data_IF_249595699320
#
_entry.id   IF_249595699320
#
_cell.length_a   1.000
_cell.length_b   1.000
_cell.length_c   1.000
_cell.angle_alpha   90.00
_cell.angle_beta   90.00
_cell.angle_gamma   90.00
#
_symmetry.space_group_name_H-M   'P 1'
#
loop_
_entity.id
_entity.type
_entity.pdbx_description
1 polymer ?
#
# COMPACT_ATOMS: atom_id res chain seq x y z
N UNK A 1 6.81 14.35 18.95
CA UNK A 1 6.63 15.12 18.09
C UNK A 1 5.34 14.36 17.28
N UNK A 2 4.09 14.89 17.46
CA UNK A 2 3.67 14.06 16.48
C UNK A 2 3.52 13.66 15.08
N UNK A 3 3.74 13.00 14.19
CA UNK A 3 4.42 12.78 12.92
C UNK A 3 3.40 13.82 11.87
N UNK A 4 3.90 14.34 11.53
CA UNK A 4 2.93 15.17 10.40
C UNK A 4 1.87 14.36 9.03
N UNK A 5 1.00 14.69 9.06
CA UNK A 5 0.32 14.06 8.57
C UNK A 5 0.30 14.65 6.77
N UNK A 6 0.90 13.45 6.11
CA UNK A 6 1.32 13.57 4.88
C UNK A 6 -0.24 13.85 4.51
N UNK A 7 0.08 14.98 3.16
CA UNK A 7 -0.86 15.90 2.15
C UNK A 7 -0.50 15.42 1.12
N UNK A 8 -1.50 14.80 0.34
CA UNK A 8 -1.13 13.63 -0.50
C UNK A 8 -2.28 14.57 -1.66
N UNK A 9 -1.76 15.36 -2.68
CA UNK A 9 -2.64 15.79 -4.37
C UNK A 9 -2.82 14.74 -5.31
N UNK A 10 -4.35 14.82 -5.07
CA UNK A 10 -4.49 13.21 -6.10
C UNK A 10 -5.32 14.24 -7.60
N UNK A 11 -4.25 13.92 -8.95
CA UNK A 11 -5.42 14.25 -10.04
C UNK A 11 -5.58 13.30 -10.78
N UNK A 12 -7.10 12.70 -10.91
CA UNK A 12 -7.28 12.05 -11.82
C UNK A 12 -8.97 11.71 -11.98
N UNK A 13 -9.39 10.97 -12.21
CA UNK A 13 -11.14 10.91 -13.36
C UNK A 13 -11.95 10.38 -11.05
N UNK A 14 -13.14 10.55 -11.63
CA UNK A 14 -13.92 9.98 -10.44
C UNK A 14 -14.29 8.38 -11.29
N UNK A 15 -14.41 7.44 -10.41
CA UNK A 15 -14.84 6.44 -10.81
C UNK A 15 -16.22 6.08 -9.73
N UNK A 16 -17.75 6.16 -10.54
CA UNK A 16 -18.72 5.99 -9.65
C UNK A 16 -19.13 4.68 -8.83
N UNK A 17 -18.18 3.20 -9.24
CA UNK A 17 -18.49 2.65 -8.57
C UNK A 17 -17.41 2.11 -7.53
N UNK A 18 -16.45 3.41 -7.37
CA UNK A 18 -15.49 3.20 -5.79
C UNK A 18 -14.53 2.54 -5.64
N UNK A 19 -14.37 1.43 -6.90
CA UNK A 19 -13.33 0.92 -6.97
C UNK A 19 -11.58 1.40 -7.45
N UNK A 20 -11.93 2.09 -8.37
CA UNK A 20 -10.34 3.11 -8.78
C UNK A 20 -10.86 4.69 -9.05
N UNK A 21 -10.02 5.05 -9.20
CA UNK A 21 -9.87 6.60 -9.71
C UNK A 21 -9.40 7.83 -8.50
N UNK A 22 -10.40 8.47 -8.30
CA UNK A 22 -9.80 9.04 -7.01
C UNK A 22 -10.83 8.92 -5.48
N UNK A 23 -11.64 7.74 -5.74
CA UNK A 23 -12.03 6.90 -5.02
C UNK A 23 -11.30 5.85 -4.03
N UNK A 24 -11.06 5.09 -4.44
CA UNK A 24 -9.35 4.33 -4.40
C UNK A 24 -8.04 4.79 -3.70
N UNK A 25 -7.92 6.29 -4.60
CA UNK A 25 -6.94 7.08 -3.96
C UNK A 25 -7.02 7.84 -2.38
N UNK A 26 -8.20 8.27 -2.38
CA UNK A 26 -8.38 8.83 -1.30
C UNK A 26 -8.67 7.72 -0.19
N UNK A 27 -9.08 6.53 -0.62
CA UNK A 27 -9.12 4.99 0.55
C UNK A 27 -7.83 5.26 0.58
N UNK A 28 -6.82 5.16 -0.30
CA UNK A 28 -6.00 4.70 0.41
C UNK A 28 -4.82 5.30 1.03
N UNK A 29 -5.04 7.02 0.69
CA UNK A 29 -4.51 7.38 1.73
C UNK A 29 -4.71 7.70 2.84
N UNK A 30 -5.95 7.75 2.85
CA UNK A 30 -6.56 7.56 4.12
C UNK A 30 -6.76 6.40 5.15
N UNK A 31 -6.75 5.53 4.76
CA UNK A 31 -6.15 4.14 5.54
C UNK A 31 -4.57 3.74 5.91
N UNK A 32 -3.78 5.07 5.26
CA UNK A 32 -2.51 4.96 5.46
C UNK A 32 -2.11 5.99 6.53
N UNK A 33 -3.75 6.47 6.77
CA UNK A 33 -3.26 8.06 7.82
C UNK A 33 -3.03 9.37 7.18
N UNK A 34 -2.99 9.33 5.81
CA UNK A 34 -2.81 11.10 5.02
C UNK A 34 -4.06 11.49 5.18
N UNK A 35 -4.20 12.97 4.26
CA UNK A 35 -5.04 13.74 4.33
C UNK A 35 -4.83 13.66 2.59
N UNK A 36 -5.71 12.89 1.71
CA UNK A 36 -6.00 13.07 0.75
C UNK A 36 -6.64 14.27 0.03
N UNK A 37 -6.04 14.78 -1.03
CA UNK A 37 -6.65 16.20 -1.68
C UNK A 37 -7.06 16.15 -3.22
N UNK A 38 -8.07 16.26 -3.63
CA UNK A 38 -8.16 15.84 -5.27
C UNK A 38 -8.49 17.11 -6.26
N UNK A 39 -7.76 17.02 -7.25
CA UNK A 39 -8.23 17.56 -8.73
C UNK A 39 -8.78 16.83 -9.75
N UNK A 40 -10.26 17.03 -10.15
CA UNK A 40 -10.98 15.82 -10.28
C UNK A 40 -10.84 16.09 -12.65
N UNK A 41 -10.34 14.90 -12.87
CA UNK A 41 -9.38 15.65 -14.11
C UNK A 41 -11.20 14.89 -15.01
N UNK A 42 -12.18 13.85 -15.00
CA UNK A 42 -13.25 13.29 -15.40
C UNK A 42 -14.59 12.76 -14.44
N UNK A 43 -15.73 12.58 -14.54
CA UNK A 43 -16.17 11.61 -14.29
C UNK A 43 -16.83 10.60 -14.83
N UNK A 44 -16.82 9.37 -14.51
CA UNK A 44 -16.84 8.51 -15.37
C UNK A 44 -18.38 7.91 -14.67
N UNK A 45 -19.47 7.52 -15.56
CA UNK A 45 -20.63 6.50 -14.99
C UNK A 45 -20.13 5.18 -15.70
N UNK A 46 -19.62 4.25 -14.31
CA UNK A 46 -19.00 3.17 -14.34
C UNK A 46 -19.30 2.24 -13.39
N UNK A 47 -18.89 1.36 -13.47
CA UNK A 47 -19.31 -0.19 -12.27
C UNK A 47 -18.70 -1.22 -12.57
N UNK A 48 -18.18 -1.96 -12.00
CA UNK A 48 -17.79 -3.44 -11.99
C UNK A 48 -18.27 -3.98 -13.23
N UNK A 49 -18.70 -4.12 -14.09
CA UNK A 49 -18.79 -4.68 -15.54
C UNK A 49 -18.59 -3.20 -16.70
N UNK A 50 -17.99 -2.07 -16.22
CA UNK A 50 -17.35 -1.58 -17.65
C UNK A 50 -18.34 0.05 -17.03
N UNK A 51 -17.38 0.94 -18.31
CA UNK A 51 -17.91 2.22 -18.57
C UNK A 51 -18.47 2.76 -19.35
N UNK A 52 -20.05 3.08 -19.00
CA UNK A 52 -20.88 3.60 -19.94
C UNK A 52 -21.19 5.10 -20.37
N UNK A 53 -20.67 5.87 -19.43
CA UNK A 53 -20.31 7.59 -20.07
C UNK A 53 -19.01 7.90 -19.57
N UNK A 54 -18.19 9.30 -19.98
CA UNK A 54 -17.12 10.01 -19.58
C UNK A 54 -17.33 10.97 -19.66
N UNK A 55 -17.50 11.87 -18.52
CA UNK A 55 -17.60 13.44 -19.11
C UNK A 55 -16.04 14.49 -17.99
N UNK A 56 -15.33 14.70 -19.26
CA UNK A 56 -14.22 15.46 -19.24
C UNK A 56 -14.70 16.60 -18.00
N UNK A 57 -13.73 17.21 -17.08
CA UNK A 57 -13.62 18.59 -16.82
C UNK A 57 -12.51 19.18 -17.56
N UNK A 58 -13.61 20.35 -17.48
CA UNK A 58 -12.75 21.11 -18.18
C UNK A 58 -11.07 21.74 -17.90
N UNK A 59 -10.21 21.55 -18.60
CA UNK A 59 -8.94 22.14 -18.20
C UNK A 59 -8.44 23.26 -16.94
N UNK A 60 -9.06 24.00 -17.10
CA UNK A 60 -9.08 25.33 -16.51
C UNK A 60 -9.67 25.52 -15.13
N UNK A 61 -10.93 24.20 -14.76
CA UNK A 61 -11.13 23.65 -13.90
C UNK A 61 -10.77 22.95 -13.02
N UNK A 62 -9.61 21.98 -13.42
CA UNK A 62 -9.15 21.15 -13.33
C UNK A 62 -7.55 22.12 -12.26
N UNK A 63 -7.31 22.74 -13.20
CA UNK A 63 -6.32 24.04 -12.58
C UNK A 63 -6.56 24.56 -11.61
N UNK A 64 -7.67 25.25 -11.39
CA UNK A 64 -8.22 25.87 -10.41
C UNK A 64 -8.56 24.89 -9.05
N UNK A 65 -8.49 23.65 -9.40
CA UNK A 65 -8.96 22.81 -8.08
C UNK A 65 -7.66 22.35 -7.49
N UNK A 66 -6.48 22.31 -8.50
CA UNK A 66 -5.02 22.36 -7.95
C UNK A 66 -4.70 23.27 -7.28
N UNK A 67 -4.81 25.10 -7.80
CA UNK A 67 -4.07 25.95 -7.61
C UNK A 67 -4.87 26.13 -5.62
N UNK A 68 -6.28 25.96 -5.50
CA UNK A 68 -6.96 26.02 -4.49
C UNK A 68 -6.31 25.26 -3.52
N UNK A 69 -6.00 24.05 -3.65
CA UNK A 69 -5.51 23.22 -2.69
C UNK A 69 -3.85 23.18 -1.95
N UNK A 70 -3.24 23.53 -3.01
CA UNK A 70 -1.87 23.77 -2.97
C UNK A 70 -1.68 25.10 -2.52
N UNK A 71 -2.55 26.06 -2.69
CA UNK A 71 -2.02 27.37 -1.83
C UNK A 71 -2.58 27.62 -0.20
N UNK A 72 -3.47 27.17 -0.02
CA UNK A 72 -3.98 26.84 0.96
C UNK A 72 -3.40 25.86 1.65
N UNK A 73 -3.91 24.46 1.84
CA UNK A 73 -3.34 23.20 2.53
C UNK A 73 -1.94 22.74 2.14
N UNK A 74 -1.39 23.04 1.35
CA UNK A 74 -0.06 22.62 0.54
C UNK A 74 0.19 21.45 0.22
N UNK A 75 1.02 20.90 -0.54
CA UNK A 75 0.79 19.22 -1.00
C UNK A 75 2.67 18.95 -0.12
N UNK A 76 2.40 17.39 -0.09
CA UNK A 76 3.42 16.56 0.52
C UNK A 76 4.49 15.68 -0.93
N UNK A 77 3.33 15.21 -2.10
CA UNK A 77 3.23 14.66 -2.88
C UNK A 77 2.22 14.55 -3.69
N UNK A 78 2.40 14.12 -4.97
CA UNK A 78 1.03 13.89 -5.64
C UNK A 78 1.17 13.18 -6.62
N UNK A 79 -0.21 12.68 -6.67
CA UNK A 79 -0.10 11.27 -7.73
C UNK A 79 -1.07 11.85 -8.79
N UNK A 80 -0.91 11.67 -10.33
CA UNK A 80 -0.87 11.74 -11.06
C UNK A 80 -1.96 10.23 -11.47
N UNK A 81 -3.57 10.11 -12.00
CA UNK A 81 -3.61 9.02 -12.46
C UNK A 81 -4.51 9.66 -14.15
N UNK A 82 -5.61 8.92 -14.50
CA UNK A 82 -6.50 9.39 -15.87
C UNK A 82 -6.72 11.06 -15.95
N UNK A 83 -5.79 10.74 -17.20
CA UNK A 83 -5.57 12.34 -17.56
C UNK A 83 -6.90 12.49 -18.98
N UNK A 84 -7.65 13.15 -19.36
CA UNK A 84 -8.71 13.01 -20.02
C UNK A 84 -8.42 13.76 -21.40
N UNK A 85 -7.10 14.83 -21.84
CA UNK A 85 -6.77 15.06 -22.80
C UNK A 85 -5.53 15.64 -23.11
N UNK A 86 -4.86 15.69 -24.05
CA UNK A 86 -3.15 16.32 -24.15
C UNK A 86 -3.40 17.76 -23.21
N UNK A 87 -4.34 18.36 -23.65
CA UNK A 87 -4.31 20.09 -23.43
C UNK A 87 -4.02 19.59 -21.97
N UNK A 88 -4.68 19.06 -21.08
CA UNK A 88 -4.93 19.12 -19.55
C UNK A 88 -3.20 18.47 -19.13
N UNK A 89 -2.98 17.74 -19.62
CA UNK A 89 -2.12 17.04 -19.34
C UNK A 89 -0.38 17.80 -19.32
N UNK A 90 -0.39 18.85 -20.40
CA UNK A 90 0.76 19.96 -20.61
C UNK A 90 0.62 20.84 -19.40
N UNK A 91 -0.85 21.19 -19.30
CA UNK A 91 -0.72 22.18 -18.46
C UNK A 91 -0.70 22.05 -16.73
N UNK A 92 -1.08 20.71 -16.61
CA UNK A 92 -0.97 19.94 -15.13
C UNK A 92 0.76 20.08 -15.27
N UNK A 93 1.45 19.41 -16.38
CA UNK A 93 2.67 19.26 -16.49
C UNK A 93 4.25 20.91 -15.71
N UNK A 94 2.98 21.88 -16.62
CA UNK A 94 3.92 23.22 -16.20
C UNK A 94 3.05 23.66 -14.83
N UNK A 95 2.50 23.41 -14.48
CA UNK A 95 1.71 23.56 -12.61
C UNK A 95 2.69 23.07 -11.85
N UNK A 96 2.64 21.40 -11.99
CA UNK A 96 3.56 20.59 -11.06
C UNK A 96 5.17 20.72 -11.12
N UNK A 97 5.73 21.56 -11.81
CA UNK A 97 6.93 21.56 -12.17
C UNK A 97 7.51 23.51 -11.62
N UNK A 98 6.51 23.56 -11.13
CA UNK A 98 6.81 25.00 -10.26
C UNK A 98 6.72 24.55 -8.52
N UNK A 99 6.44 23.12 -8.54
CA UNK A 99 6.73 22.48 -6.87
C UNK A 99 7.97 22.05 -6.63
N UNK A 100 8.97 22.77 -6.27
CA UNK A 100 10.16 22.17 -5.69
C UNK A 100 10.29 20.92 -4.09
N UNK A 101 10.94 20.38 -4.67
CA UNK A 101 10.89 19.15 -4.05
C UNK A 101 10.14 18.40 -3.65
N UNK A 102 8.71 18.46 -3.97
CA UNK A 102 7.11 17.79 -4.21
C UNK A 102 7.71 16.60 -4.87
N UNK A 103 7.59 15.03 -4.46
CA UNK A 103 8.01 13.70 -5.60
C UNK A 103 6.06 13.39 -6.27
N UNK A 104 6.25 13.70 -7.74
CA UNK A 104 5.01 13.27 -7.95
C UNK A 104 5.29 11.68 -8.48
N UNK A 105 4.35 10.78 -8.41
CA UNK A 105 3.94 9.20 -8.79
C UNK A 105 2.87 9.74 -9.94
N UNK A 106 3.48 9.19 -11.16
CA UNK A 106 2.48 8.99 -12.59
C UNK A 106 2.65 7.52 -13.12
N UNK A 107 0.83 7.24 -12.83
CA UNK A 107 0.05 6.17 -13.20
C UNK A 107 0.04 6.62 -14.69
N UNK A 108 0.54 6.12 -15.76
CA UNK A 108 -0.04 6.50 -17.21
C UNK A 108 -1.09 5.76 -17.77
N UNK A 109 -2.46 5.64 -16.63
CA UNK A 109 -3.89 4.98 -17.18
C UNK A 109 -4.21 5.11 -18.40
N UNK A 110 -4.20 4.45 -19.26
CA UNK A 110 -4.53 4.29 -20.54
C UNK A 110 -6.05 3.65 -21.24
N UNK A 111 -6.14 2.27 -20.36
CA UNK A 111 -7.44 1.78 -20.38
C UNK A 111 -8.15 1.24 -19.19
N UNK A 112 -9.55 1.36 -19.06
CA UNK A 112 -9.71 0.87 -17.63
C UNK A 112 -9.79 -0.47 -17.77
N UNK A 113 -10.18 -1.04 -16.37
CA UNK A 113 -9.70 -2.78 -15.83
C UNK A 113 -10.85 -3.20 -16.89
N UNK A 114 -11.80 -2.71 -17.45
CA UNK A 114 -13.15 -3.23 -17.97
C UNK A 114 -12.84 -3.25 -19.68
N UNK A 115 -11.59 -2.36 -19.85
CA UNK A 115 -11.64 -2.55 -21.40
C UNK A 115 -11.67 -1.24 -22.31
N UNK A 116 -12.23 0.15 -21.15
CA UNK A 116 -12.52 1.16 -22.15
C UNK A 116 -11.62 2.12 -22.30
N UNK A 117 -11.38 2.40 -23.47
CA UNK A 117 -10.00 3.06 -23.89
C UNK A 117 -10.29 4.57 -23.43
N UNK A 118 -9.64 5.12 -22.07
CA UNK A 118 -9.06 6.63 -21.70
C UNK A 118 -8.37 7.57 -22.11
N UNK A 119 -7.35 6.71 -22.99
CA UNK A 119 -6.38 8.19 -23.67
C UNK A 119 -6.17 7.72 -25.04
N UNK A 120 -6.28 8.62 -25.61
CA UNK A 120 -5.81 8.36 -26.91
C UNK A 120 -4.55 8.99 -27.37
N UNK A 121 -4.11 8.49 -28.80
CA UNK A 121 -2.73 8.75 -28.90
C UNK A 121 -2.29 9.99 -28.97
N UNK A 122 -2.59 11.02 -28.99
CA UNK A 122 -2.59 12.44 -28.64
C UNK A 122 -1.97 12.58 -27.08
N UNK A 123 -2.98 12.22 -26.16
CA UNK A 123 -2.83 12.31 -24.94
C UNK A 123 -1.64 11.33 -24.38
N UNK A 124 -1.44 10.11 -25.04
CA UNK A 124 -0.16 9.65 -24.86
C UNK A 124 0.92 10.11 -25.27
N UNK A 125 0.79 11.06 -26.50
CA UNK A 125 2.29 11.39 -26.88
C UNK A 125 2.63 12.56 -25.69
N UNK A 126 1.43 13.40 -24.76
CA UNK A 126 1.64 14.04 -23.93
C UNK A 126 2.46 13.67 -22.58
N UNK A 127 2.16 12.43 -22.34
CA UNK A 127 2.83 11.63 -20.78
C UNK A 127 4.38 11.72 -20.54
N UNK A 128 4.68 12.07 -22.27
CA UNK A 128 6.22 12.39 -21.50
C UNK A 128 7.10 13.48 -20.62
N UNK A 129 5.75 14.70 -21.04
CA UNK A 129 5.90 16.14 -20.25
C UNK A 129 5.24 15.58 -18.90
N UNK A 130 4.69 14.83 -18.35
CA UNK A 130 3.98 14.11 -17.00
C UNK A 130 5.55 13.93 -16.64
N UNK A 131 6.25 12.60 -17.27
CA UNK A 131 7.16 12.09 -17.14
C UNK A 131 8.09 12.51 -16.58
N UNK A 132 8.52 13.79 -17.43
CA UNK A 132 9.97 14.74 -17.37
C UNK A 132 9.61 15.65 -15.56
N UNK A 133 8.36 15.57 -15.22
CA UNK A 133 8.24 16.17 -13.73
C UNK A 133 8.32 15.30 -12.65
N UNK A 134 8.06 13.80 -12.99
CA UNK A 134 8.08 13.08 -11.86
C UNK A 134 9.04 12.33 -11.20
N UNK A 135 8.99 11.93 -10.24
CA UNK A 135 10.10 10.79 -9.41
C UNK A 135 9.67 9.95 -9.65
N UNK A 136 8.50 8.80 -10.22
CA UNK A 136 8.39 8.06 -10.51
C UNK A 136 7.08 7.49 -11.60
N UNK A 137 7.05 7.02 -12.40
CA UNK A 137 5.94 6.58 -13.33
C UNK A 137 5.41 4.69 -13.31
N UNK A 138 4.44 4.51 -13.14
CA UNK A 138 3.96 3.08 -12.59
C UNK A 138 3.84 2.25 -13.94
N UNK A 139 4.26 1.78 -15.21
CA UNK A 139 3.35 1.56 -16.08
C UNK A 139 3.32 0.17 -15.96
N UNK A 140 2.00 -0.48 -16.35
CA UNK A 140 1.72 -2.00 -16.50
C UNK A 140 2.68 -2.67 -17.71
N UNK A 141 2.41 -3.88 -18.14
CA UNK A 141 3.08 -4.20 -19.20
C UNK A 141 2.87 -3.71 -20.39
N UNK A 142 1.20 -3.80 -20.90
CA UNK A 142 0.78 -3.02 -22.15
C UNK A 142 1.41 -1.92 -22.03
N UNK A 143 0.75 -1.10 -21.27
CA UNK A 143 1.17 0.44 -21.27
C UNK A 143 2.72 1.05 -21.60
N UNK A 144 3.40 0.47 -20.34
CA UNK A 144 5.15 -0.04 -21.32
C UNK A 144 5.28 -0.12 -22.50
N UNK A 145 4.72 -1.05 -23.33
CA UNK A 145 4.46 -1.30 -24.58
C UNK A 145 4.47 -0.51 -25.54
N UNK A 146 3.49 0.34 -25.09
CA UNK A 146 2.85 1.49 -25.90
C UNK A 146 3.27 2.47 -25.47
N UNK A 147 3.99 3.02 -24.17
CA UNK A 147 5.11 4.17 -24.18
C UNK A 147 6.08 4.44 -24.93
N UNK A 148 6.72 2.87 -25.66
CA UNK A 148 8.23 2.41 -26.14
C UNK A 148 8.02 2.04 -27.50
N UNK A 149 7.15 1.84 -27.71
CA UNK A 149 6.97 0.29 -28.88
C UNK A 149 7.70 -0.85 -28.53
N UNK A 150 8.71 -1.08 -27.46
CA UNK A 150 9.68 -2.00 -27.26
C UNK A 150 8.66 -3.42 -26.56
N UNK A 151 9.28 -4.41 -26.49
CA UNK A 151 8.72 -5.88 -25.85
C UNK A 151 9.64 -6.17 -25.13
N UNK A 152 10.75 -5.57 -24.51
CA UNK A 152 11.69 -6.34 -23.98
C UNK A 152 11.96 -5.01 -22.56
N UNK A 153 10.99 -5.38 -21.48
CA UNK A 153 10.16 -4.69 -20.55
C UNK A 153 11.79 -3.81 -19.91
N UNK A 154 12.68 -4.31 -19.93
CA UNK A 154 13.62 -3.85 -19.27
C UNK A 154 14.61 -2.63 -19.76
N UNK A 155 14.80 -2.96 -21.30
CA UNK A 155 14.96 -1.82 -22.34
C UNK A 155 14.11 -0.61 -22.71
N UNK A 156 12.88 -1.18 -22.91
CA UNK A 156 11.58 -0.16 -22.65
C UNK A 156 11.38 0.56 -21.12
N UNK A 157 11.67 0.29 -19.89
CA UNK A 157 11.93 1.25 -18.92
C UNK A 157 13.30 1.73 -18.96
N UNK A 158 14.16 1.43 -19.16
CA UNK A 158 16.00 1.90 -19.20
C UNK A 158 15.21 2.99 -20.51
N UNK A 159 14.81 2.93 -21.51
CA UNK A 159 14.21 3.99 -22.46
C UNK A 159 13.54 5.02 -21.97
N UNK A 160 12.61 4.75 -21.48
CA UNK A 160 11.61 5.86 -20.35
C UNK A 160 12.69 6.58 -19.47
N UNK A 161 13.69 6.28 -18.70
CA UNK A 161 14.31 6.37 -18.03
C UNK A 161 15.41 7.71 -18.65
N UNK A 162 15.96 7.03 -19.36
CA UNK A 162 16.44 7.57 -20.10
C UNK A 162 16.40 9.77 -21.07
N UNK A 163 15.68 8.89 -21.72
CA UNK A 163 14.04 9.97 -22.23
C UNK A 163 13.56 10.77 -20.96
N UNK A 164 13.48 10.85 -19.90
CA UNK A 164 12.27 11.49 -19.09
C UNK A 164 13.26 11.64 -18.07
N UNK A 165 13.95 10.53 -17.23
CA UNK A 165 14.43 11.44 -16.41
C UNK A 165 13.56 10.73 -14.76
N UNK A 166 12.58 10.18 -14.86
CA UNK A 166 11.90 9.68 -13.69
C UNK A 166 12.31 8.21 -13.71
N UNK A 167 12.23 7.46 -12.27
CA UNK A 167 12.21 6.42 -12.24
C UNK A 167 11.03 5.15 -12.60
N UNK A 168 11.00 4.12 -13.36
CA UNK A 168 10.18 3.46 -14.21
C UNK A 168 9.82 1.77 -12.69
N UNK A 169 8.37 2.02 -12.24
CA UNK A 169 7.99 0.70 -11.70
C UNK A 169 7.83 -0.17 -12.90
N UNK A 170 7.54 -0.96 -13.40
CA UNK A 170 7.42 -2.26 -14.28
C UNK A 170 6.15 -3.06 -13.45
N UNK A 171 5.17 -2.90 -13.63
CA UNK A 171 3.66 -3.99 -12.81
C UNK A 171 3.79 -5.24 -13.73
N UNK A 172 4.19 -6.44 -13.06
CA UNK A 172 4.26 -7.41 -13.46
C UNK A 172 2.99 -8.39 -13.38
N UNK A 173 1.71 -7.55 -12.36
CA UNK A 173 0.81 -8.33 -12.27
C UNK A 173 -0.02 -9.25 -13.53
N UNK A 174 -0.02 -8.84 -14.85
CA UNK A 174 -0.57 -9.07 -15.84
C UNK A 174 -0.06 -10.52 -16.75
N UNK A 175 1.27 -10.99 -16.29
CA UNK A 175 1.64 -12.28 -16.42
C UNK A 175 0.73 -13.86 -16.42
N UNK A 176 0.82 -14.47 -17.31
CA UNK A 176 0.18 -15.73 -16.91
C UNK A 176 1.33 -16.77 -15.63
N UNK A 177 0.49 -17.04 -14.94
CA UNK A 177 1.24 -17.75 -13.74
C UNK A 177 1.07 -17.51 -12.50
N UNK A 178 1.95 -17.99 -11.30
CA UNK A 178 1.62 -17.78 -10.54
C UNK A 178 2.68 -17.15 -9.22
N UNK A 179 3.83 -16.86 -10.40
CA UNK A 179 4.49 -16.18 -9.71
C UNK A 179 4.69 -14.64 -10.31
N UNK A 180 4.68 -13.72 -9.90
CA UNK A 180 4.29 -12.45 -9.91
C UNK A 180 5.93 -11.09 -9.54
N UNK A 181 6.48 -10.52 -10.52
CA UNK A 181 7.58 -9.70 -10.40
C UNK A 181 7.01 -8.46 -10.61
N UNK A 182 7.54 -7.34 -9.89
CA UNK A 182 7.55 -6.01 -9.99
C UNK A 182 9.05 -5.20 -10.09
N UNK A 183 9.65 -4.68 -10.78
CA UNK A 183 10.70 -3.93 -11.20
C UNK A 183 10.85 -2.55 -11.39
N UNK A 184 11.29 -1.96 -9.83
CA UNK A 184 11.61 -0.68 -10.29
C UNK A 184 13.54 -0.14 -11.15
N UNK A 185 12.97 0.34 -11.56
CA UNK A 185 14.18 0.43 -12.54
C UNK A 185 14.75 2.43 -12.66
N UNK A 186 16.02 2.60 -11.90
CA UNK A 186 16.38 3.80 -12.07
C UNK A 186 17.93 3.62 -12.92
N UNK A 187 18.20 4.84 -13.22
CA UNK A 187 19.29 5.29 -14.31
C UNK A 187 20.92 3.91 -13.34
N UNK A 188 20.95 4.15 -12.22
CA UNK A 188 21.91 2.97 -12.00
C UNK A 188 21.27 2.06 -10.84
N UNK A 189 20.13 1.58 -10.95
CA UNK A 189 19.70 0.35 -10.07
C UNK A 189 18.67 -0.26 -10.72
N UNK A 190 18.45 -1.15 -9.91
CA UNK A 190 17.42 -2.10 -10.12
C UNK A 190 17.07 -2.80 -9.08
N UNK A 191 15.63 -2.36 -8.78
CA UNK A 191 14.88 -3.37 -7.27
C UNK A 191 13.89 -3.90 -8.09
N UNK A 192 13.88 -5.45 -7.23
CA UNK A 192 12.64 -6.16 -7.92
C UNK A 192 12.39 -6.84 -6.59
N UNK A 193 10.89 -7.14 -6.71
CA UNK A 193 10.11 -7.78 -5.85
C UNK A 193 9.41 -9.29 -6.18
N UNK A 194 9.45 -10.15 -5.64
CA UNK A 194 8.58 -11.50 -6.28
C UNK A 194 7.46 -11.74 -5.40
N UNK A 195 6.36 -12.00 -5.16
CA UNK A 195 5.49 -12.64 -4.97
C UNK A 195 3.95 -13.47 -5.73
N UNK A 196 3.48 -13.93 -4.88
CA UNK A 196 2.91 -15.22 -5.41
C UNK A 196 1.54 -14.50 -5.82
N UNK A 197 0.58 -14.86 -6.68
CA UNK A 197 -0.61 -14.35 -7.31
C UNK A 197 -1.58 -14.71 -6.38
N UNK A 198 -2.51 -13.69 -5.76
CA UNK A 198 -3.81 -13.64 -4.97
C UNK A 198 -4.93 -14.00 -6.29
N UNK A 199 -5.46 -15.26 -5.83
CA UNK A 199 -6.68 -15.59 -6.74
C UNK A 199 -8.02 -15.21 -6.16
N UNK A 200 -8.41 -13.77 -6.94
CA UNK A 200 -9.35 -12.91 -6.78
C UNK A 200 -9.96 -12.42 -8.03
N UNK A 201 -11.59 -12.10 -8.34
CA UNK A 201 -11.82 -11.12 -8.93
C UNK A 201 -11.69 -9.98 -8.92
N UNK A 202 -11.49 -9.56 -7.49
CA UNK A 202 -11.61 -7.88 -6.90
C UNK A 202 -10.32 -7.30 -7.23
N UNK A 203 -9.78 -7.03 -8.58
CA UNK A 203 -8.71 -6.63 -9.04
C UNK A 203 -8.78 -4.86 -9.74
N UNK A 204 -10.08 -4.27 -9.40
CA UNK A 204 -10.35 -3.06 -9.90
C UNK A 204 -9.70 -2.23 -9.13
N UNK A 205 -9.27 -1.28 -9.67
CA UNK A 205 -7.84 -0.55 -9.00
C UNK A 205 -6.91 -0.35 -8.24
N UNK A 206 -6.57 -1.61 -8.81
CA UNK A 206 -4.87 -1.81 -8.28
C UNK A 206 -3.95 -0.79 -8.34
N UNK A 207 -4.09 -1.08 -10.10
CA UNK A 207 -2.67 0.76 -9.85
C UNK A 207 -3.14 1.45 -9.15
N UNK A 208 -3.96 2.21 -9.29
CA UNK A 208 -4.41 3.37 -8.59
C UNK A 208 -4.25 3.45 -7.53
N UNK A 209 -4.28 2.40 -6.29
CA UNK A 209 -4.25 1.74 -4.90
C UNK A 209 -2.35 1.70 -4.86
N UNK A 210 -1.95 1.14 -5.49
CA UNK A 210 -0.48 1.41 -5.53
C UNK A 210 0.47 2.64 -5.74
N UNK A 211 -0.26 3.61 -6.62
CA UNK A 211 0.59 4.81 -7.28
C UNK A 211 0.28 5.96 -5.96
N UNK A 212 -0.96 5.73 -5.36
CA UNK A 212 -1.49 6.13 -4.39
C UNK A 212 -0.75 5.95 -2.87
N UNK A 213 -0.40 4.42 -2.69
CA UNK A 213 0.14 4.61 -1.45
C UNK A 213 2.25 4.95 -1.95
N UNK A 214 2.19 4.80 -2.90
CA UNK A 214 4.02 5.02 -3.09
C UNK A 214 3.94 6.56 -2.69
N UNK A 215 3.03 7.59 -3.34
CA UNK A 215 2.81 8.96 -3.33
C UNK A 215 2.98 9.55 -1.71
N UNK A 216 1.98 8.72 -1.10
CA UNK A 216 1.83 8.89 0.43
C UNK A 216 3.46 8.26 1.23
N UNK A 217 4.02 7.50 0.87
CA UNK A 217 5.09 7.31 2.19
C UNK A 217 6.22 8.00 1.12
N UNK A 218 6.18 8.60 0.06
CA UNK A 218 7.53 9.43 -0.38
C UNK A 218 6.68 11.03 0.15
N UNK A 219 5.30 11.11 0.13
CA UNK A 219 5.65 12.35 0.90
C UNK A 219 5.35 12.32 2.55
N UNK A 220 5.71 11.11 2.96
CA UNK A 220 6.18 10.78 4.17
C UNK A 220 7.78 10.75 4.42
N UNK A 221 8.34 11.08 3.28
CA UNK A 221 9.45 11.33 3.42
C UNK A 221 10.26 10.04 3.12
N UNK A 222 9.85 8.62 2.65
CA UNK A 222 10.49 7.88 2.79
C UNK A 222 11.34 7.36 1.31
N UNK A 223 12.85 6.63 1.08
CA UNK A 223 12.78 6.68 -0.63
C UNK A 223 11.83 5.77 -0.68
N UNK A 224 12.23 5.44 -2.14
CA UNK A 224 11.56 5.14 -3.13
C UNK A 224 11.47 3.75 -3.21
N UNK A 225 12.20 3.06 -2.79
CA UNK A 225 12.16 1.67 -3.00
C UNK A 225 11.33 1.49 -1.80
N UNK A 226 11.61 1.88 -0.34
CA UNK A 226 10.85 1.28 0.60
C UNK A 226 9.43 2.14 0.78
N UNK A 227 9.02 2.83 -0.22
CA UNK A 227 7.87 3.16 -0.73
C UNK A 227 6.69 2.76 -1.73
N UNK A 228 7.97 2.07 -2.60
CA UNK A 228 7.28 1.04 -3.68
C UNK A 228 7.26 -0.61 -2.44
N UNK A 229 7.88 -0.81 -1.72
CA UNK A 229 7.83 -1.93 -1.11
C UNK A 229 6.21 -1.99 0.12
N UNK A 230 6.22 -0.82 0.70
CA UNK A 230 5.45 -0.73 1.56
C UNK A 230 3.86 -0.43 0.31
N UNK A 231 3.63 0.23 -0.54
CA UNK A 231 2.54 0.09 -1.18
C UNK A 231 2.01 -0.92 -1.77
N UNK A 232 3.36 -1.89 -2.24
CA UNK A 232 2.57 -3.18 -2.61
C UNK A 232 2.67 -4.13 -1.42
N UNK A 233 2.47 -4.11 -0.30
CA UNK A 233 1.96 -4.80 0.82
C UNK A 233 0.52 -4.17 1.10
N UNK A 234 0.35 -3.09 1.18
CA UNK A 234 -0.93 -2.76 1.24
C UNK A 234 -2.05 -3.08 0.18
N UNK A 235 -1.48 -3.35 -1.14
CA UNK A 235 -2.33 -3.59 -2.56
C UNK A 235 -2.73 -5.27 -1.77
N UNK A 236 -1.39 -5.88 -1.80
CA UNK A 236 -1.74 -7.13 -1.06
C UNK A 236 -2.69 -8.05 -0.04
N UNK A 237 -2.52 -7.00 0.65
CA UNK A 237 -3.65 -7.33 1.93
C UNK A 237 -4.85 -6.21 1.43
N UNK A 238 -4.95 -5.66 0.90
CA UNK A 238 -6.36 -5.08 0.23
C UNK A 238 -6.88 -6.42 -0.70
N UNK A 239 -5.93 -7.09 -1.34
CA UNK A 239 -6.50 -8.23 -2.44
C UNK A 239 -7.26 -9.27 -1.88
N UNK A 240 -6.43 -9.26 -0.33
CA UNK A 240 -7.22 -10.66 0.30
C UNK A 240 -8.20 -10.43 1.02
N UNK A 241 -8.42 -9.03 1.55
CA UNK A 241 -9.90 -8.75 1.99
C UNK A 241 -10.60 -7.61 0.97
N UNK A 242 -11.01 -8.58 -0.29
CA UNK A 242 -11.48 -7.91 -1.34
C UNK A 242 -13.29 -8.45 -0.88
N UNK A 243 -14.04 -7.51 -0.94
CA UNK A 243 -15.45 -7.95 -0.54
C UNK A 243 -15.89 -8.72 -1.34
N UNK A 244 -15.81 -8.93 -2.57
CA UNK A 244 -16.10 -9.55 -3.57
C UNK A 244 -18.08 -8.71 -4.24
N UNK A 245 -17.50 -7.59 -4.29
CA UNK A 245 -19.04 -6.77 -4.92
C UNK A 245 -18.82 -6.71 -5.99
N UNK A 246 -20.11 -6.94 -6.29
CA UNK A 246 -20.28 -6.61 -8.01
C UNK A 246 -20.18 -7.91 -9.10
N UNK A 247 -20.64 -7.70 -10.39
CA UNK A 247 -21.02 -9.28 -10.95
C UNK A 247 -19.42 -8.80 -11.86
N UNK A 248 -18.44 -8.20 -11.62
CA UNK A 248 -17.34 -8.46 -13.25
C UNK A 248 -15.96 -8.16 -12.04
N UNK A 249 -14.88 -7.20 -12.18
CA UNK A 249 -14.01 -6.66 -11.43
C UNK A 249 -14.39 -5.55 -10.57
N UNK A 250 -14.34 -6.04 -8.98
CA UNK A 250 -14.86 -6.06 -8.18
C UNK A 250 -13.48 -4.65 -7.45
N UNK A 251 -14.11 -3.77 -6.32
CA UNK A 251 -13.54 -3.38 -5.83
C UNK A 251 -11.76 -4.30 -4.90
N UNK A 252 -11.27 -3.49 -4.56
CA UNK A 252 -10.25 -4.21 -3.53
C UNK A 252 -10.96 -3.69 -1.85
N UNK A 253 -10.09 -4.62 -1.04
CA UNK A 253 -10.62 -4.77 0.88
C UNK A 253 -9.74 -3.50 1.28
N UNK A 254 -9.60 -2.01 0.60
CA UNK A 254 -8.85 -1.12 1.48
C UNK A 254 -9.60 -0.81 2.59
N UNK A 255 -10.75 -0.88 3.12
CA UNK A 255 -11.27 -1.07 4.47
C UNK A 255 -10.54 -1.47 5.73
N UNK A 256 -9.91 -2.38 5.65
CA UNK A 256 -9.79 -4.05 6.04
C UNK A 256 -8.44 -3.97 6.37
N UNK A 257 -7.66 -2.68 5.60
CA UNK A 257 -5.79 -2.71 5.81
C UNK A 257 -6.03 -2.02 6.98
N UNK A 258 -5.97 -1.93 8.35
CA UNK A 258 -5.89 -1.33 9.13
C UNK A 258 -4.65 -1.37 10.12
N UNK A 259 -3.89 -0.83 10.58
CA UNK A 259 -2.35 -1.02 11.33
C UNK A 259 -1.57 -2.25 10.44
N UNK A 260 -2.16 -3.06 9.51
CA UNK A 260 -0.96 -3.87 8.84
C UNK A 260 0.32 -2.80 8.08
N UNK A 261 -0.40 -1.77 7.44
CA UNK A 261 0.85 -1.22 6.99
C UNK A 261 0.58 0.48 7.59
N UNK A 262 1.83 1.65 7.41
CA UNK A 262 1.64 2.72 8.16
C UNK A 262 2.78 3.35 8.52
N UNK A 263 2.67 4.74 9.09
CA UNK A 263 4.07 4.98 9.44
C UNK A 263 4.37 4.62 11.27
N UNK A 264 5.29 4.45 11.38
CA UNK A 264 5.28 4.58 13.14
C UNK A 264 4.90 2.63 13.47
N UNK A 265 5.59 2.71 14.79
CA UNK A 265 4.71 1.41 15.56
C UNK A 265 3.57 1.22 15.72
N UNK A 266 2.55 0.43 15.30
CA UNK A 266 1.66 -0.31 15.48
C UNK A 266 1.54 -1.23 15.92
N UNK A 267 0.65 -1.39 17.02
CA UNK A 267 -0.07 -2.30 17.92
C UNK A 267 -0.62 -3.61 17.17
N UNK A 268 0.33 -4.83 17.25
CA UNK A 268 -0.19 -5.65 16.94
C UNK A 268 -0.91 -6.59 17.40
N UNK A 269 -0.29 -7.12 18.89
CA UNK A 269 -0.88 -8.00 19.57
C UNK A 269 -0.54 -7.84 21.07
N UNK A 270 -1.83 -8.42 21.94
CA UNK A 270 -1.60 -8.44 23.45
C UNK A 270 -1.68 -9.92 23.90
N UNK A 271 -0.15 -10.81 23.82
CA UNK A 271 -0.39 -12.10 24.73
C UNK A 271 -0.80 -11.64 26.26
N UNK A 272 -1.94 -12.88 26.99
CA UNK A 272 -2.02 -12.89 28.23
C UNK A 272 -1.59 -14.39 28.21
N UNK A 273 -0.45 -14.27 28.75
CA UNK A 273 -0.61 -16.08 30.09
C UNK A 273 -1.28 -16.64 30.92
N UNK A 274 -1.62 -17.87 31.02
CA UNK A 274 -2.24 -18.71 31.90
C UNK A 274 -2.31 -19.94 31.96
N UNK A 275 -3.26 -20.77 32.47
CA UNK A 275 -2.10 -22.35 32.77
C UNK A 275 -3.53 -22.95 32.00
N UNK A 276 -4.69 -22.35 31.82
CA UNK A 276 -5.83 -23.74 31.44
C UNK A 276 -6.55 -23.40 30.05
N UNK A 277 -5.78 -23.51 29.04
CA UNK A 277 -6.17 -23.15 27.61
C UNK A 277 -7.72 -23.14 27.18
N UNK A 278 -8.21 -24.22 27.37
CA UNK A 278 -9.57 -24.29 27.13
C UNK A 278 -10.22 -23.35 27.93
N UNK A 279 -10.04 -23.27 29.39
CA UNK A 279 -11.03 -22.17 29.59
C UNK A 279 -10.76 -20.99 28.89
N UNK A 280 -9.49 -20.86 28.79
CA UNK A 280 -9.33 -19.35 28.16
C UNK A 280 -9.77 -18.89 26.88
N UNK A 281 -9.62 -19.80 25.91
CA UNK A 281 -10.48 -20.07 25.17
C UNK A 281 -11.83 -19.92 24.76
N UNK A 282 -12.45 -20.84 25.38
CA UNK A 282 -13.70 -20.28 25.87
C UNK A 282 -14.09 -18.79 26.25
N UNK A 283 -13.88 -18.20 26.64
CA UNK A 283 -13.68 -17.32 28.25
C UNK A 283 -14.02 -16.00 26.32
N UNK A 284 -12.50 -16.08 26.13
CA UNK A 284 -12.68 -15.24 24.99
C UNK A 284 -13.40 -15.22 23.95
N UNK A 285 -14.00 -16.50 23.42
CA UNK A 285 -14.82 -16.79 22.29
C UNK A 285 -16.35 -16.34 22.99
N UNK A 286 -16.30 -16.36 24.16
CA UNK A 286 -17.87 -15.94 24.88
C UNK A 286 -17.55 -14.67 25.00
N UNK A 287 -16.87 -13.90 25.16
CA UNK A 287 -16.66 -12.18 25.06
C UNK A 287 -16.68 -11.91 23.53
N UNK A 288 -16.70 -12.53 22.33
CA UNK A 288 -16.95 -12.13 20.96
C UNK A 288 -16.47 -11.71 20.39
N UNK A 289 -14.68 -12.44 20.66
CA UNK A 289 -13.83 -12.48 20.28
C UNK A 289 -13.47 -13.48 18.76
N UNK A 290 -12.90 -13.60 17.71
CA UNK A 290 -13.23 -14.52 16.70
C UNK A 290 -11.72 -15.15 16.48
N UNK A 291 -11.86 -16.43 16.80
CA UNK A 291 -10.65 -16.96 17.04
C UNK A 291 -10.24 -16.77 15.15
N UNK A 292 -8.59 -17.03 15.51
CA UNK A 292 -8.51 -17.02 13.98
C UNK A 292 -7.13 -18.16 14.04
N UNK A 293 -6.11 -18.47 15.39
CA UNK A 293 -5.48 -19.89 15.20
C UNK A 293 -5.83 -20.15 16.30
N UNK A 294 -5.72 -21.71 16.05
CA UNK A 294 -5.66 -22.71 17.43
C UNK A 294 -4.72 -23.92 17.16
N UNK A 295 -3.97 -23.92 18.13
CA UNK A 295 -2.50 -24.33 17.98
C UNK A 295 -2.68 -25.23 19.36
N UNK A 296 -3.62 -25.83 20.40
CA UNK A 296 -3.50 -26.61 21.30
C UNK A 296 -2.13 -27.16 21.54
N UNK A 297 -1.91 -27.76 20.75
CA UNK A 297 -0.72 -28.34 20.71
C UNK A 297 0.70 -27.60 21.66
N UNK A 298 0.55 -26.25 21.01
CA UNK A 298 1.88 -25.80 21.36
C UNK A 298 0.80 -24.71 22.82
N UNK A 299 -0.08 -24.94 22.69
CA UNK A 299 -0.85 -23.95 24.09
C UNK A 299 -1.29 -22.63 23.71
N UNK A 300 -1.20 -22.25 22.36
CA UNK A 300 -1.70 -21.24 21.63
C UNK A 300 -2.66 -20.64 21.25
N UNK A 301 -3.33 -19.95 21.03
CA UNK A 301 -4.43 -19.30 20.23
C UNK A 301 -4.45 -17.44 20.06
N UNK A 302 -5.22 -17.51 19.12
CA UNK A 302 -5.07 -16.37 18.58
C UNK A 302 -6.33 -15.59 18.09
N UNK A 303 -6.36 -14.61 18.46
CA UNK A 303 -8.25 -13.78 18.29
C UNK A 303 -7.99 -12.70 17.25
N UNK A 304 -8.90 -12.04 16.73
CA UNK A 304 -8.94 -10.79 16.22
C UNK A 304 -9.45 -9.91 16.98
N UNK A 305 -8.97 -8.94 17.04
CA UNK A 305 -9.73 -7.55 17.51
C UNK A 305 -9.41 -6.30 17.50
N UNK A 306 -10.13 -5.65 16.20
CA UNK A 306 -10.36 -5.03 15.57
C UNK A 306 -8.67 -4.92 14.34
N UNK A 307 -8.19 -3.86 14.59
CA UNK A 307 -7.27 -3.55 13.62
C UNK A 307 -5.95 -4.36 14.46
N UNK A 308 -6.06 -5.23 15.66
CA UNK A 308 -4.98 -5.48 16.11
C UNK A 308 -5.47 -7.33 16.26
N UNK A 309 -4.55 -8.24 16.84
CA UNK A 309 -4.83 -9.44 17.48
C UNK A 309 -4.39 -9.06 18.92
N UNK A 310 -5.59 -10.44 19.64
CA UNK A 310 -5.42 -10.49 21.20
C UNK A 310 -4.92 -12.15 21.10
N UNK A 311 -4.76 -12.64 22.17
CA UNK A 311 -3.67 -14.10 22.06
C UNK A 311 -3.59 -14.24 23.77
N UNK A 312 -3.72 -15.77 23.50
CA UNK A 312 -3.34 -16.52 25.04
C UNK A 312 -2.20 -17.28 24.53
N UNK A 313 -1.69 -17.30 25.66
CA UNK A 313 -0.04 -18.69 25.65
C UNK A 313 -0.37 -18.96 27.07
N UNK A 314 -0.97 -20.80 27.23
CA UNK A 314 -0.86 -21.32 28.46
C UNK A 314 0.47 -22.07 28.64
N UNK A 315 0.83 -21.83 29.59
CA UNK A 315 1.78 -22.46 30.22
C UNK A 315 1.53 -23.23 31.20
N UNK A 316 1.23 -24.57 31.35
CA UNK A 316 0.74 -25.41 32.70
C UNK A 316 1.55 -25.41 33.45
N UNK A 317 3.19 -25.88 33.21
CA UNK A 317 4.60 -25.67 34.07
C UNK A 317 4.87 -24.35 34.50
N UNK A 318 4.13 -23.35 34.14
CA UNK A 318 4.20 -22.43 34.85
C UNK A 318 5.99 -21.64 34.95
N UNK A 319 6.96 -22.26 33.69
CA UNK A 319 7.87 -21.78 33.07
C UNK A 319 8.39 -20.09 33.21
N UNK A 320 7.13 -19.90 32.19
CA UNK A 320 7.21 -18.41 31.57
C UNK A 320 6.45 -17.61 32.21
N UNK A 321 5.81 -17.96 34.07
CA UNK A 321 5.67 -16.64 34.68
C UNK A 321 4.13 -16.23 34.24
N UNK A 322 3.34 -15.54 35.46
CA UNK A 322 2.61 -14.75 34.45
C UNK A 322 2.79 -13.35 34.08
N UNK A 323 2.69 -13.24 32.97
CA UNK A 323 3.28 -11.77 31.90
C UNK A 323 2.29 -11.62 31.10
N UNK A 324 2.51 -10.59 30.19
CA UNK A 324 2.17 -9.55 29.51
C UNK A 324 3.34 -9.42 28.72
N UNK A 325 2.77 -9.80 27.37
CA UNK A 325 4.05 -9.37 26.27
C UNK A 325 2.94 -8.99 25.34
N UNK A 326 3.65 -7.60 24.41
CA UNK A 326 2.97 -7.15 23.92
C UNK A 326 3.94 -6.73 22.77
N UNK A 327 3.18 -6.78 21.48
CA UNK A 327 3.85 -6.82 20.44
C UNK A 327 3.58 -5.61 19.42
N UNK A 328 4.44 -4.82 18.82
CA UNK A 328 4.52 -3.60 18.07
C UNK A 328 4.97 -4.33 16.89
N UNK A 329 4.38 -3.80 15.80
CA UNK A 329 4.62 -4.05 14.04
C UNK A 329 5.60 -2.56 14.05
N UNK A 330 6.66 -3.03 13.44
CA UNK A 330 7.75 -2.04 13.01
C UNK A 330 7.77 -2.51 11.57
N UNK A 331 7.79 -1.65 10.16
CA UNK A 331 8.19 -1.99 8.75
C UNK A 331 9.77 -1.60 8.80
N UNK A 332 10.21 -1.20 9.89
CA UNK A 332 11.90 -0.53 9.74
C UNK A 332 12.39 -1.62 11.11
N UNK A 333 12.45 -2.31 11.40
CA UNK A 333 12.65 -3.04 12.63
C UNK A 333 14.19 -2.92 12.53
N UNK A 334 14.83 -3.15 11.88
CA UNK A 334 16.30 -3.25 12.26
C UNK A 334 16.74 -1.82 12.49
N UNK A 335 16.28 -1.28 11.93
CA UNK A 335 16.91 0.52 11.86
C UNK A 335 16.38 1.02 12.92
N UNK A 336 15.07 0.34 13.62
CA UNK A 336 14.41 1.07 14.90
C UNK A 336 15.09 0.35 16.11
N UNK A 337 15.19 -0.97 16.01
CA UNK A 337 16.18 -1.32 16.77
C UNK A 337 17.49 -0.64 17.37
N UNK A 338 18.03 -0.73 16.22
CA UNK A 338 19.81 0.30 16.22
C UNK A 338 19.41 1.50 17.12
N UNK A 339 18.81 2.42 16.51
CA UNK A 339 18.09 3.99 17.04
C UNK A 339 17.66 3.75 18.45
N UNK A 340 17.02 2.94 19.09
CA UNK A 340 16.58 2.45 20.22
C UNK A 340 17.13 2.07 21.30
N UNK A 341 18.14 1.00 21.00
CA UNK A 341 19.77 0.17 21.67
C UNK A 341 20.64 1.43 21.82
N UNK A 342 20.71 2.56 20.64
CA UNK A 342 21.66 4.26 20.87
C UNK A 342 20.87 4.86 21.80
N UNK A 343 19.68 4.93 22.05
CA UNK A 343 19.21 5.75 23.02
C UNK A 343 19.17 5.15 24.51
N UNK A 344 20.05 4.13 24.79
CA UNK A 344 19.80 2.89 25.99
C UNK A 344 18.86 2.36 26.14
N UNK A 345 18.35 1.74 25.32
CA UNK A 345 17.07 0.99 25.57
C UNK A 345 17.64 -0.67 25.33
N UNK A 346 18.11 -1.78 27.12
CA UNK A 346 17.83 -2.59 26.22
C UNK A 346 17.54 -3.83 25.85
N UNK A 347 17.92 -4.49 24.89
CA UNK A 347 17.34 -5.51 24.43
C UNK A 347 17.62 -6.73 24.72
N UNK A 348 17.06 -8.15 24.76
CA UNK A 348 17.91 -9.25 25.53
C UNK A 348 17.91 -9.80 24.47
N UNK A 349 17.51 -9.93 23.29
CA UNK A 349 18.11 -9.67 21.50
C UNK A 349 17.71 -8.84 20.43
N UNK A 350 18.82 -8.72 19.32
CA UNK A 350 18.26 -7.92 18.24
C UNK A 350 17.25 -8.94 17.55
N UNK A 351 17.23 -8.32 16.28
CA UNK A 351 16.65 -8.50 15.36
C UNK A 351 16.69 -9.86 14.73
N UNK A 352 16.06 -10.95 14.84
CA UNK A 352 16.09 -12.28 13.84
C UNK A 352 15.03 -12.95 13.45
N UNK A 353 15.03 -14.19 12.99
CA UNK A 353 13.90 -14.87 12.04
C UNK A 353 13.58 -15.50 12.81
N UNK A 354 12.64 -16.25 12.68
CA UNK A 354 11.67 -17.18 13.46
C UNK A 354 10.79 -18.17 12.80
N UNK A 355 11.03 -19.22 13.44
CA UNK A 355 10.62 -20.62 12.53
C UNK A 355 9.03 -19.97 11.93
N UNK A 356 8.19 -19.29 12.37
CA UNK A 356 7.04 -18.87 11.85
C UNK A 356 6.75 -17.45 11.22
N UNK A 357 8.14 -17.59 10.76
CA UNK A 357 8.56 -16.63 9.23
C UNK A 357 8.49 -15.14 10.14
N UNK A 358 8.18 -14.21 11.14
CA UNK A 358 8.72 -13.22 11.28
C UNK A 358 9.89 -12.74 11.76
N UNK A 359 10.36 -11.62 11.83
CA UNK A 359 11.93 -10.54 12.01
C UNK A 359 11.09 -9.96 13.38
N UNK A 360 11.81 -10.75 14.99
CA UNK A 360 11.79 -9.67 15.83
C UNK A 360 12.55 -9.80 16.87
N UNK A 361 12.94 -8.43 17.20
CA UNK A 361 13.47 -7.82 18.63
C UNK A 361 13.05 -8.23 20.10
N UNK A 362 13.90 -8.55 20.73
CA UNK A 362 12.45 -8.90 22.54
C UNK A 362 13.46 -7.48 24.09
N UNK A 363 12.37 -6.52 24.11
CA UNK A 363 12.67 -6.17 25.11
C UNK A 363 11.83 -6.20 26.12
N UNK A 364 12.66 -5.69 27.48
CA UNK A 364 11.84 -5.42 28.99
C UNK A 364 11.16 -4.25 28.31
N UNK A 365 10.03 -3.45 29.17
CA UNK A 365 9.55 -2.37 29.85
C UNK A 365 10.19 -2.29 31.73
N UNK A 366 9.90 -0.53 31.96
CA UNK A 366 10.35 -0.79 33.55
C UNK A 366 9.57 -1.38 34.19
N UNK A 367 8.54 -2.34 33.77
CA UNK A 367 7.79 -3.21 35.18
C UNK A 367 8.33 -4.42 34.56
N UNK A 368 8.96 -4.99 33.87
CA UNK A 368 9.79 -6.09 33.37
C UNK A 368 8.72 -7.06 32.57
N UNK A 369 7.50 -6.29 31.76
CA UNK A 369 6.82 -6.75 31.05
C UNK A 369 7.20 -7.28 29.57
N UNK A 370 6.99 -8.05 28.65
CA UNK A 370 7.92 -8.62 27.79
C UNK A 370 7.41 -7.74 26.50
N UNK A 371 8.24 -7.40 25.95
CA UNK A 371 7.83 -6.43 24.71
C UNK A 371 8.74 -6.58 23.47
N UNK A 372 7.91 -6.94 22.40
CA UNK A 372 8.33 -7.64 21.03
C UNK A 372 7.98 -6.43 20.03
N UNK A 373 9.29 -6.48 19.41
CA UNK A 373 9.50 -5.55 18.19
C UNK A 373 9.68 -6.56 16.83
N UNK A 374 8.50 -6.10 16.25
CA UNK A 374 8.71 -7.32 14.72
C UNK A 374 8.05 -6.85 13.43
N UNK A 375 8.62 -7.53 12.37
CA UNK A 375 8.37 -7.07 10.85
C UNK A 375 7.51 -9.03 10.69
N UNK A 376 6.12 -8.95 10.46
CA UNK A 376 5.67 -10.16 9.65
C UNK A 376 5.14 -9.86 8.28
N UNK A 377 4.87 -8.91 7.88
CA UNK A 377 4.54 -8.29 6.55
C UNK A 377 2.46 -9.17 6.12
N UNK A 378 2.62 -9.88 5.26
CA UNK A 378 1.26 -10.73 4.53
C UNK A 378 1.23 -11.93 5.86
N UNK A 379 2.34 -11.91 6.37
CA UNK A 379 2.40 -13.67 7.22
C UNK A 379 1.92 -13.02 8.74
N UNK A 380 1.60 -11.77 9.30
CA UNK A 380 0.78 -11.33 9.95
C UNK A 380 -1.01 -12.18 10.38
N UNK A 381 -1.24 -11.42 9.07
CA UNK A 381 -3.00 -11.94 9.41
C UNK A 381 -3.43 -13.35 8.31
N UNK A 382 -2.45 -12.92 7.32
CA UNK A 382 -2.43 -14.58 6.37
C UNK A 382 -1.33 -15.57 6.20
N UNK A 383 -0.90 -16.25 7.57
CA UNK A 383 0.34 -17.07 7.18
C UNK A 383 -0.78 -18.14 6.61
N UNK A 384 0.83 -19.32 6.50
CA UNK A 384 0.35 -20.69 5.77
C UNK A 384 -0.97 -21.60 6.77
N UNK A 385 -0.80 -21.21 7.89
CA UNK A 385 -1.44 -22.21 9.19
C UNK A 385 -2.62 -21.48 9.12
N UNK A 386 -3.30 -20.05 8.79
CA UNK A 386 -4.34 -19.57 9.42
C UNK A 386 -5.69 -20.66 9.08
N UNK A 387 -6.47 -20.66 9.79
CA UNK A 387 -7.59 -21.70 9.59
C UNK A 387 -8.61 -21.02 8.60
N UNK A 388 -9.01 -21.80 7.93
CA UNK A 388 -10.31 -21.35 6.83
C UNK A 388 -11.33 -21.14 7.11
N UNK A 389 -11.96 -20.23 6.69
CA UNK A 389 -13.07 -19.59 6.96
C UNK A 389 -14.57 -20.43 6.88
#
# INVERSE_FOLDING_TARGET
>A
MTAKTPRILIIAGSDSGGGAGIQADIKTVTMLGGHAMTAVTAVTAQNTKGVTAVHAIPTETVLAQIDAVVEDIGVDAVKIGMIGSPFTALHIAARLEKLDGVPIVFDPVMVATSGATLADDPTIAAFGKLMEVSAVATPNLPELRRLTGQDDEVAAALDLVSRHGCAVLIKGGHEEGDALADALIEEDNMTSWQGQRIHTSSTHGTGCTLASGIAFYLGAGLPLSQAVERARLFVRMALHEAPGLGQGHGPLGHYAVKLDTGLGLRLNQVTVTGKDYAKMVDFYRRLGLKQIVDSPENHYARFEAGAATFSVQCDPEAEIGETVAVYFECDDLDQRVEQLARSGIPFEHGPRNQPWMWREARLRDPSGNTVFLYRAGENRRFPPWRMAE
#
